data_IF_312265726097
#
_entry.id   IF_312265726097
#
_cell.length_a   1.000
_cell.length_b   1.000
_cell.length_c   1.000
_cell.angle_alpha   90.00
_cell.angle_beta   90.00
_cell.angle_gamma   90.00
#
_symmetry.space_group_name_H-M   'P 1'
#
loop_
_entity.id
_entity.type
_entity.pdbx_description
1 polymer ?
#
# COMPACT_ATOMS: atom_id res chain seq x y z
N UNK A 1 24.53 -4.55 3.78
CA UNK A 1 23.44 -4.94 4.54
C UNK A 1 22.73 -3.68 4.46
N UNK A 2 20.87 -3.48 3.66
CA UNK A 2 20.42 -2.01 3.39
C UNK A 2 19.65 -1.54 4.65
N UNK A 3 19.53 -0.27 4.71
CA UNK A 3 19.32 0.22 5.91
C UNK A 3 17.63 0.96 5.87
N UNK A 4 16.87 0.44 5.88
CA UNK A 4 15.39 0.19 5.90
C UNK A 4 15.05 1.76 6.47
N UNK A 5 14.39 2.71 5.90
CA UNK A 5 13.82 3.90 6.45
C UNK A 5 11.91 3.75 6.22
N UNK A 6 11.43 3.83 6.77
CA UNK A 6 9.89 3.72 6.98
C UNK A 6 9.11 5.25 6.85
N UNK A 7 9.11 6.08 5.78
CA UNK A 7 8.03 6.98 5.84
C UNK A 7 5.95 6.67 6.06
N UNK A 8 6.11 7.68 7.14
CA UNK A 8 5.50 7.79 8.29
C UNK A 8 5.64 6.97 9.04
N UNK A 9 5.36 7.64 10.55
CA UNK A 9 5.73 7.37 12.07
C UNK A 9 4.24 6.95 12.28
N UNK A 10 3.08 7.11 11.97
CA UNK A 10 1.50 7.35 12.57
C UNK A 10 1.14 5.74 12.53
N UNK A 11 -0.04 5.67 12.60
CA UNK A 11 -0.38 3.71 12.98
C UNK A 11 0.06 2.91 12.05
N UNK A 12 -0.31 3.27 10.66
CA UNK A 12 0.07 2.65 9.93
C UNK A 12 1.77 2.47 9.50
N UNK A 13 2.57 3.10 9.71
CA UNK A 13 4.05 3.67 9.67
C UNK A 13 4.30 2.01 11.20
N UNK A 14 4.03 2.37 12.02
CA UNK A 14 4.01 0.92 13.47
C UNK A 14 3.79 -0.26 13.24
N UNK A 15 2.05 -0.54 12.38
CA UNK A 15 2.26 -1.70 11.62
C UNK A 15 3.32 -2.16 10.79
N UNK A 16 3.52 -1.46 9.98
CA UNK A 16 4.76 -1.51 8.93
C UNK A 16 6.06 -1.62 9.76
N UNK A 17 6.45 -1.52 10.74
CA UNK A 17 7.80 -1.64 11.11
C UNK A 17 7.74 -3.12 12.13
N UNK A 18 6.53 -3.30 12.85
CA UNK A 18 6.63 -4.33 13.07
C UNK A 18 6.40 -5.68 11.71
N UNK A 19 5.95 -5.45 11.05
CA UNK A 19 5.51 -6.40 9.80
C UNK A 19 7.50 -6.40 9.32
N UNK A 20 8.18 -5.21 9.08
CA UNK A 20 9.04 -5.41 8.26
C UNK A 20 10.46 -6.09 9.38
N UNK A 21 9.77 -6.23 10.55
CA UNK A 21 11.12 -6.93 12.06
C UNK A 21 10.28 -8.65 11.65
N UNK A 22 9.27 -8.77 11.06
CA UNK A 22 8.96 -10.16 11.06
C UNK A 22 9.45 -10.75 9.57
N UNK A 23 9.15 -9.67 8.79
CA UNK A 23 9.98 -10.37 7.14
C UNK A 23 11.77 -10.02 7.33
N UNK A 24 12.29 -9.67 8.15
CA UNK A 24 13.49 -9.34 7.67
C UNK A 24 14.93 -10.49 8.15
N UNK A 25 14.58 -11.29 6.97
CA UNK A 25 15.61 -12.50 7.30
C UNK A 25 17.13 -12.20 6.54
N UNK A 26 17.55 -10.84 7.44
CA UNK A 26 18.79 -10.51 7.27
C UNK A 26 18.80 -9.49 5.93
N UNK A 27 18.69 -9.21 5.25
CA UNK A 27 18.52 -8.30 3.93
C UNK A 27 18.55 -6.73 4.47
N UNK A 28 18.07 -6.28 5.62
CA UNK A 28 17.81 -5.03 5.49
C UNK A 28 17.84 -4.43 7.30
N UNK A 29 18.60 -3.71 8.16
CA UNK A 29 17.80 -3.16 9.59
C UNK A 29 17.48 -1.80 9.36
N UNK A 30 16.53 -2.03 10.34
CA UNK A 30 15.54 -0.84 10.33
C UNK A 30 16.13 0.42 10.80
N UNK A 31 16.74 1.20 10.07
CA UNK A 31 16.87 2.30 10.71
C UNK A 31 16.39 3.24 11.33
N UNK A 32 15.52 3.93 11.02
CA UNK A 32 14.24 4.78 11.81
C UNK A 32 13.35 4.95 10.84
N UNK A 33 12.10 6.53 11.29
CA UNK A 33 10.98 6.60 10.59
C UNK A 33 11.77 8.01 9.98
N UNK A 34 10.87 8.68 9.16
CA UNK A 34 10.69 9.99 8.32
C UNK A 34 9.53 10.45 8.31
N UNK A 35 9.09 11.52 8.76
CA UNK A 35 7.63 11.69 9.51
C UNK A 35 8.02 13.46 9.95
N UNK A 36 6.98 14.22 9.16
CA UNK A 36 7.38 15.55 9.57
C UNK A 36 6.58 15.80 11.22
N UNK A 37 5.95 15.06 12.01
CA UNK A 37 5.55 15.07 13.47
C UNK A 37 6.27 14.09 14.13
N UNK A 38 6.93 15.21 14.48
CA UNK A 38 8.35 14.61 15.36
C UNK A 38 7.99 14.12 16.65
N UNK A 39 6.79 14.18 17.09
CA UNK A 39 6.07 13.64 18.76
C UNK A 39 5.53 12.73 18.12
N UNK A 40 5.35 12.34 17.00
CA UNK A 40 4.11 10.98 16.38
C UNK A 40 4.39 9.61 17.62
N UNK A 41 5.55 9.45 18.16
CA UNK A 41 6.13 8.39 19.10
C UNK A 41 6.00 8.57 20.07
N UNK A 42 5.90 9.99 20.56
CA UNK A 42 6.31 10.18 22.12
C UNK A 42 5.72 9.42 23.18
N UNK A 43 4.11 8.08 22.78
CA UNK A 43 3.10 7.77 23.45
C UNK A 43 3.83 6.14 23.48
N UNK A 44 4.45 5.87 22.50
CA UNK A 44 4.81 4.40 21.94
C UNK A 44 6.35 3.87 22.21
N UNK A 45 6.63 2.68 23.21
CA UNK A 45 7.74 2.40 23.24
C UNK A 45 8.29 1.54 22.26
N UNK A 46 9.60 0.91 22.22
CA UNK A 46 9.87 -0.01 21.07
C UNK A 46 9.77 0.08 19.99
N UNK A 47 9.92 1.77 19.42
CA UNK A 47 10.00 1.94 18.24
C UNK A 47 11.38 2.58 17.74
N UNK A 48 12.38 2.04 17.04
CA UNK A 48 13.58 3.00 16.03
C UNK A 48 12.97 4.71 16.21
N UNK A 49 13.88 5.59 16.21
CA UNK A 49 13.87 6.75 16.66
C UNK A 49 13.34 7.83 14.81
N UNK A 50 11.87 8.73 14.80
CA UNK A 50 11.96 9.40 14.18
C UNK A 50 13.23 10.38 14.09
N UNK A 51 13.74 10.22 12.45
CA UNK A 51 15.41 10.53 12.20
C UNK A 51 15.44 12.32 11.89
N UNK A 52 13.97 12.51 10.65
CA UNK A 52 14.26 13.58 9.94
C UNK A 52 12.69 13.36 9.41
N UNK A 53 12.36 14.89 8.64
CA UNK A 53 11.47 14.77 7.84
C UNK A 53 11.52 14.34 6.37
N UNK A 54 10.58 13.78 5.43
CA UNK A 54 10.84 13.04 4.46
C UNK A 54 12.20 14.07 3.34
N UNK A 55 11.36 16.22 3.56
CA UNK A 55 12.11 16.65 2.99
C UNK A 55 13.22 17.40 3.37
N UNK A 56 13.42 16.81 4.36
CA UNK A 56 15.41 17.34 5.09
C UNK A 56 16.14 16.41 4.86
N UNK A 57 15.61 14.81 5.18
CA UNK A 57 16.54 13.64 5.01
C UNK A 57 17.51 13.99 3.63
N UNK A 58 18.65 13.41 4.19
CA UNK A 58 19.80 13.30 3.66
C UNK A 58 20.17 11.52 2.77
N UNK A 59 19.87 11.28 2.05
CA UNK A 59 19.76 9.75 1.85
C UNK A 59 21.31 9.89 2.00
N UNK A 60 21.82 8.43 2.50
CA UNK A 60 22.85 8.12 3.00
C UNK A 60 23.05 6.59 1.89
N UNK A 61 24.73 5.86 1.85
CA UNK A 61 24.65 4.57 1.34
C UNK A 61 23.51 3.97 1.89
N UNK A 62 23.72 3.05 0.72
CA UNK A 62 23.12 1.74 1.25
C UNK A 62 21.32 2.01 1.77
N UNK A 63 20.96 3.09 2.29
CA UNK A 63 19.35 3.39 2.08
C UNK A 63 18.61 3.27 1.19
N UNK A 64 17.34 2.39 2.25
CA UNK A 64 16.06 1.90 1.16
C UNK A 64 15.31 2.31 1.61
N UNK A 65 13.88 2.32 0.84
CA UNK A 65 12.65 3.17 1.85
C UNK A 65 11.30 2.05 1.19
N UNK A 66 10.45 2.63 2.39
CA UNK A 66 9.20 1.75 2.27
C UNK A 66 8.20 3.33 2.68
N UNK A 67 7.24 3.66 1.57
CA UNK A 67 5.94 4.56 2.21
C UNK A 67 4.68 4.05 3.01
N UNK A 68 5.06 3.88 4.51
CA UNK A 68 3.94 3.54 5.49
C UNK A 68 2.50 4.61 4.85
N UNK A 69 1.69 5.32 4.36
CA UNK A 69 1.03 6.10 4.07
C UNK A 69 -0.29 5.51 3.51
N UNK A 70 -1.48 5.92 4.50
CA UNK A 70 -2.43 5.06 3.98
C UNK A 70 -3.30 5.93 3.15
N UNK A 71 -2.93 7.35 3.00
CA UNK A 71 -3.60 8.62 1.65
C UNK A 71 -2.69 8.57 0.33
N UNK A 72 -3.23 8.12 -0.59
CA UNK A 72 -2.44 7.83 -1.67
C UNK A 72 -1.57 9.68 -2.16
N UNK A 73 -2.49 10.24 -1.77
CA UNK A 73 -1.72 11.72 -2.52
C UNK A 73 -0.51 11.83 -1.68
N UNK A 74 -0.53 11.22 -0.58
CA UNK A 74 0.32 11.92 0.48
C UNK A 74 1.59 10.94 0.15
N UNK A 75 1.24 9.65 -0.28
CA UNK A 75 2.47 9.03 -0.50
C UNK A 75 2.86 8.85 -1.57
N UNK A 76 1.92 9.62 -2.84
CA UNK A 76 2.30 10.20 -4.02
C UNK A 76 3.80 11.23 -3.66
N UNK A 77 3.39 12.05 -2.59
CA UNK A 77 4.01 13.27 -2.60
C UNK A 77 5.43 12.72 -1.93
N UNK A 78 5.27 11.96 -1.26
CA UNK A 78 6.70 11.71 -0.42
C UNK A 78 7.51 11.02 -0.96
N UNK A 79 7.02 9.81 -1.83
CA UNK A 79 7.75 9.05 -3.29
C UNK A 79 8.19 9.66 -4.20
N UNK A 80 7.64 10.89 -4.45
CA UNK A 80 8.30 12.01 -6.01
C UNK A 80 9.13 12.54 -4.75
N UNK A 81 9.38 12.97 -3.68
CA UNK A 81 10.42 13.39 -2.97
C UNK A 81 11.74 12.97 -3.04
N UNK A 82 11.69 11.51 -2.54
CA UNK A 82 12.56 10.56 -2.21
C UNK A 82 13.21 10.00 -3.60
N UNK A 83 12.11 9.71 -4.44
CA UNK A 83 12.88 9.63 -6.01
C UNK A 83 13.69 10.10 -6.64
N UNK A 84 13.38 11.47 -6.36
CA UNK A 84 13.98 13.26 -6.88
C UNK A 84 15.39 13.15 -6.06
N UNK A 85 15.47 12.84 -5.39
CA UNK A 85 16.99 12.37 -4.72
C UNK A 85 17.42 11.03 -4.90
N UNK A 86 17.09 10.53 -5.86
CA UNK A 86 17.56 9.52 -5.83
C UNK A 86 17.19 8.05 -5.16
N UNK A 87 16.70 8.29 -3.87
CA UNK A 87 15.97 7.10 -3.04
C UNK A 87 15.51 5.66 -3.74
N UNK A 88 16.11 4.58 -3.30
CA UNK A 88 15.42 3.22 -3.91
C UNK A 88 14.39 2.69 -3.08
N UNK A 89 13.73 2.68 -3.49
CA UNK A 89 11.99 1.51 -2.61
C UNK A 89 12.41 0.72 -3.10
N UNK A 90 12.05 -0.60 -1.88
CA UNK A 90 11.65 -2.01 -2.14
C UNK A 90 10.33 -2.18 -1.96
N UNK A 91 10.25 -3.43 -2.01
CA UNK A 91 8.74 -4.87 -1.34
C UNK A 91 9.34 -5.32 -0.78
N UNK A 92 8.22 -4.66 0.18
CA UNK A 92 7.95 -5.29 1.95
C UNK A 92 6.63 -6.65 2.10
N UNK A 93 7.27 -7.80 1.80
CA UNK A 93 6.28 -8.74 1.35
C UNK A 93 6.05 -9.91 2.74
N UNK A 94 4.95 -9.77 3.64
CA UNK A 94 4.87 -10.51 5.05
C UNK A 94 5.12 -12.03 4.28
N UNK A 95 5.72 -13.02 5.13
CA UNK A 95 6.49 -14.42 4.68
C UNK A 95 4.75 -15.45 4.83
N UNK A 96 4.18 -14.76 5.41
CA UNK A 96 2.62 -15.58 5.43
C UNK A 96 1.65 -15.15 3.95
N UNK A 97 2.27 -13.88 3.30
CA UNK A 97 1.51 -13.86 2.13
C UNK A 97 1.66 -14.93 1.15
N UNK A 98 0.51 -14.88 -0.23
CA UNK A 98 0.93 -16.06 -0.67
C UNK A 98 0.97 -15.61 -2.08
N UNK A 99 1.79 -15.58 -3.13
CA UNK A 99 2.40 -14.77 -4.27
C UNK A 99 2.18 -16.03 -5.25
N UNK A 100 1.28 -16.02 -6.19
CA UNK A 100 1.18 -17.14 -7.28
C UNK A 100 2.40 -16.68 -8.93
N UNK A 101 2.90 -17.99 -9.25
CA UNK A 101 4.51 -17.37 -9.76
C UNK A 101 4.44 -16.14 -11.17
N UNK A 102 3.55 -16.10 -11.54
CA UNK A 102 3.32 -15.26 -12.42
C UNK A 102 2.56 -14.09 -12.01
N UNK A 103 2.30 -13.91 -11.53
CA UNK A 103 1.93 -12.18 -10.76
C UNK A 103 3.09 -11.39 -10.69
N UNK A 104 3.21 -10.48 -11.55
CA UNK A 104 4.38 -9.27 -11.66
C UNK A 104 3.81 -8.31 -10.60
N UNK A 105 4.71 -7.60 -10.16
CA UNK A 105 4.41 -6.94 -8.74
C UNK A 105 5.72 -5.65 -9.27
N UNK A 106 5.24 -4.20 -9.37
CA UNK A 106 5.75 -2.72 -9.11
C UNK A 106 6.77 -2.90 -7.86
N UNK A 107 7.25 -1.58 -7.96
CA UNK A 107 8.15 -1.60 -6.81
C UNK A 107 7.44 -0.69 -5.81
N UNK A 108 8.25 -0.79 -4.67
CA UNK A 108 7.48 -0.04 -3.51
C UNK A 108 6.11 -0.37 -2.90
N UNK A 109 5.74 -1.89 -3.24
CA UNK A 109 4.68 -2.80 -2.59
C UNK A 109 5.02 -2.98 -1.36
N UNK A 110 3.85 -2.99 -0.53
CA UNK A 110 3.45 -3.33 0.76
C UNK A 110 2.48 -4.48 0.62
N UNK A 111 3.41 -5.57 0.60
CA UNK A 111 1.65 -6.87 0.76
C UNK A 111 2.46 -7.65 2.28
N UNK A 112 1.03 -7.08 2.90
CA UNK A 112 0.58 -7.42 4.14
C UNK A 112 0.83 -9.08 4.80
N UNK A 113 0.53 -9.29 5.97
CA UNK A 113 -0.11 -11.10 5.84
C UNK A 113 -1.04 -11.65 5.94
N UNK A 114 -0.88 -12.66 5.24
CA UNK A 114 -2.36 -12.85 4.84
C UNK A 114 -3.24 -12.81 3.36
N UNK A 115 -1.97 -11.74 2.68
CA UNK A 115 -2.68 -11.52 1.71
C UNK A 115 -2.63 -12.91 0.59
N UNK A 116 -3.60 -12.60 -0.42
CA UNK A 116 -3.75 -13.71 -1.68
C UNK A 116 -3.54 -13.16 -3.15
N UNK A 117 -2.58 -13.23 -3.46
CA UNK A 117 -2.54 -12.74 -5.23
C UNK A 117 -2.29 -14.21 -6.09
N UNK A 118 -3.52 -14.17 -6.70
CA UNK A 118 -3.73 -15.16 -7.93
C UNK A 118 -2.73 -15.06 -8.60
N UNK A 119 -3.23 -16.30 -10.22
CA UNK A 119 -2.58 -15.93 -11.06
C UNK A 119 -2.78 -15.31 -11.77
N UNK A 120 -1.68 -14.81 -12.96
CA UNK A 120 -1.75 -13.83 -14.22
C UNK A 120 -2.50 -12.16 -13.54
N UNK A 121 -2.37 -11.75 -12.42
CA UNK A 121 -1.78 -10.61 -11.78
C UNK A 121 -1.14 -9.67 -11.94
N UNK A 122 -1.56 -8.49 -12.02
CA UNK A 122 -0.50 -7.25 -12.52
C UNK A 122 -0.53 -6.09 -11.73
N UNK A 123 0.13 -5.44 -10.57
CA UNK A 123 0.34 -4.86 -10.02
C UNK A 123 1.41 -3.96 -10.41
N UNK A 124 0.69 -2.14 -10.68
CA UNK A 124 1.57 -1.39 -10.48
C UNK A 124 2.52 -0.66 -9.26
N UNK A 125 3.26 -0.06 -9.60
CA UNK A 125 3.69 0.62 -7.81
C UNK A 125 3.25 1.59 -7.15
N UNK A 126 3.66 0.76 -6.00
CA UNK A 126 3.50 1.52 -4.74
C UNK A 126 2.14 1.48 -4.34
N UNK A 127 1.81 0.17 -4.81
CA UNK A 127 0.43 -0.72 -4.07
C UNK A 127 0.59 -1.12 -2.99
N UNK A 128 -0.38 -0.54 -2.04
CA UNK A 128 -0.80 -1.78 -0.45
C UNK A 128 -1.95 -2.37 -0.70
N UNK A 129 -1.48 -3.43 -0.11
CA UNK A 129 -2.44 -4.35 0.33
C UNK A 129 -2.47 -4.67 2.03
N UNK A 130 -3.48 -4.38 2.42
CA UNK A 130 -3.21 -4.48 4.23
C UNK A 130 -4.06 -6.24 4.33
N UNK A 131 -3.99 -6.68 5.47
CA UNK A 131 -4.12 -7.95 5.63
C UNK A 131 -5.68 -8.38 5.00
N UNK A 132 -5.20 -10.25 4.82
CA UNK A 132 -6.35 -10.60 4.42
C UNK A 132 -6.86 -10.09 3.46
N UNK A 133 -6.41 -9.28 2.00
CA UNK A 133 -6.74 -9.24 0.70
C UNK A 133 -6.44 -10.39 -0.15
N UNK A 134 -7.45 -10.50 -0.57
CA UNK A 134 -7.55 -11.33 -1.66
C UNK A 134 -8.21 -11.30 -3.17
N UNK A 135 -6.87 -11.62 -4.17
CA UNK A 135 -6.77 -10.70 -5.78
C UNK A 135 -7.19 -11.98 -6.30
N UNK A 136 -8.42 -11.94 -6.99
CA UNK A 136 -8.70 -13.30 -8.13
C UNK A 136 -7.36 -13.15 -9.23
N UNK A 137 -7.82 -13.84 -10.20
CA UNK A 137 -7.17 -14.38 -11.50
C UNK A 137 -7.10 -13.09 -12.45
N UNK A 138 -6.29 -12.87 -13.30
CA UNK A 138 -6.14 -11.84 -14.14
C UNK A 138 -6.59 -10.01 -13.97
N UNK A 139 -6.19 -10.21 -12.47
CA UNK A 139 -6.41 -8.77 -12.12
C UNK A 139 -5.46 -7.79 -12.13
N UNK A 140 -5.52 -6.56 -12.54
CA UNK A 140 -4.93 -5.52 -13.09
C UNK A 140 -4.96 -4.42 -12.17
N UNK A 141 -4.14 -4.16 -10.93
CA UNK A 141 -4.42 -2.77 -10.66
C UNK A 141 -2.78 -1.73 -10.98
N UNK A 142 -3.48 -0.53 -10.84
CA UNK A 142 -2.50 0.71 -11.32
C UNK A 142 -1.68 1.01 -10.16
N UNK A 143 -0.87 2.42 -10.18
CA UNK A 143 0.22 2.72 -9.50
C UNK A 143 -1.01 3.73 -8.06
N UNK A 144 0.33 3.50 -7.11
CA UNK A 144 -0.22 4.24 -5.90
C UNK A 144 -1.47 4.03 -5.25
N UNK A 145 -2.20 2.83 -5.61
CA UNK A 145 -3.74 2.11 -4.86
C UNK A 145 -3.16 1.39 -3.33
N UNK A 146 -4.71 1.19 -2.91
CA UNK A 146 -4.29 0.83 -1.12
C UNK A 146 -5.61 0.14 -1.23
N UNK A 147 -6.04 -1.02 -0.79
CA UNK A 147 -7.25 -1.62 -0.45
C UNK A 147 -6.70 -2.19 0.77
N UNK A 148 -7.41 -1.96 1.61
CA UNK A 148 -7.51 -1.94 3.10
C UNK A 148 -7.83 -3.51 3.25
N UNK A 149 -7.27 -4.10 4.61
CA UNK A 149 -7.66 -5.15 5.16
C UNK A 149 -9.62 -5.85 4.52
N UNK A 150 -8.97 -7.05 4.48
CA UNK A 150 -10.27 -8.30 4.21
C UNK A 150 -10.91 -7.57 2.31
N UNK A 151 -10.52 -6.79 2.02
CA UNK A 151 -10.84 -6.38 0.29
C UNK A 151 -10.81 -7.64 -0.12
N UNK A 152 -11.58 -7.68 -1.17
CA UNK A 152 -11.61 -8.73 -2.18
C UNK A 152 -11.99 -8.40 -3.39
N UNK A 153 -10.93 -8.71 -4.55
CA UNK A 153 -11.03 -8.39 -5.87
C UNK A 153 -11.51 -9.67 -6.95
N UNK A 154 -13.12 -10.00 -7.45
CA UNK A 154 -13.06 -11.23 -8.26
C UNK A 154 -12.07 -11.30 -9.81
N UNK A 155 -11.96 -12.45 -10.03
CA UNK A 155 -11.33 -12.48 -11.46
C UNK A 155 -11.95 -11.45 -12.23
N UNK A 156 -10.36 -10.87 -13.28
CA UNK A 156 -10.15 -9.88 -14.20
C UNK A 156 -10.66 -8.66 -14.19
N UNK A 157 -10.96 -8.27 -12.72
CA UNK A 157 -10.94 -7.01 -12.42
C UNK A 157 -9.95 -5.97 -12.54
N UNK A 158 -10.14 -4.81 -13.18
CA UNK A 158 -9.30 -3.78 -13.75
C UNK A 158 -9.66 -2.55 -12.75
N UNK A 159 -8.14 -1.82 -12.09
CA UNK A 159 -8.46 -1.11 -11.23
C UNK A 159 -7.46 -0.44 -11.64
N UNK A 160 -7.65 1.18 -11.85
CA UNK A 160 -6.43 2.50 -12.46
C UNK A 160 -6.11 3.40 -11.29
N UNK A 161 -5.15 3.87 -11.37
CA UNK A 161 -4.32 4.88 -10.45
C UNK A 161 -4.77 5.44 -9.83
N UNK A 162 -4.36 5.97 -7.94
CA UNK A 162 -4.91 5.98 -6.95
C UNK A 162 -6.11 6.03 -6.39
N UNK A 163 -6.43 4.46 -6.86
CA UNK A 163 -7.57 3.82 -5.89
C UNK A 163 -7.44 3.52 -4.89
N UNK A 164 -8.84 3.74 -4.12
CA UNK A 164 -8.71 3.43 -2.66
C UNK A 164 -9.69 2.32 -2.27
N UNK A 165 -9.48 1.16 -2.09
CA UNK A 165 -10.44 0.25 -1.66
C UNK A 165 -10.49 0.32 -0.01
N UNK A 166 -11.88 0.31 0.39
CA UNK A 166 -11.91 0.22 2.40
C UNK A 166 -12.06 -1.24 2.46
N UNK A 167 -11.99 -1.46 3.72
CA UNK A 167 -12.47 -2.77 4.42
C UNK A 167 -13.18 -3.64 3.91
N UNK A 168 -13.24 -4.71 3.77
CA UNK A 168 -14.11 -5.46 3.80
C UNK A 168 -15.00 -5.22 2.23
N UNK A 169 -14.61 -3.69 1.51
CA UNK A 169 -15.02 -4.22 -0.06
C UNK A 169 -15.10 -5.28 -0.60
N UNK A 170 -16.45 -5.69 -1.65
CA UNK A 170 -15.99 -6.59 -2.30
C UNK A 170 -16.29 -6.00 -4.23
N UNK A 171 -15.61 -6.53 -4.66
CA UNK A 171 -15.83 -6.27 -6.11
C UNK A 171 -15.81 -7.25 -7.10
N UNK A 172 -16.90 -7.12 -7.68
CA UNK A 172 -17.83 -8.24 -8.51
C UNK A 172 -16.64 -8.56 -9.67
N UNK A 173 -16.47 -9.86 -10.05
CA UNK A 173 -15.43 -10.22 -12.17
C UNK A 173 -15.51 -9.48 -12.66
N UNK A 174 -14.60 -8.81 -13.37
CA UNK A 174 -14.61 -8.02 -15.14
C UNK A 174 -15.58 -6.59 -14.51
N UNK A 175 -15.19 -5.98 -12.93
CA UNK A 175 -15.68 -5.01 -13.10
C UNK A 175 -14.49 -4.06 -13.34
N UNK A 176 -14.37 -2.45 -13.56
CA UNK A 176 -13.15 -1.60 -13.95
C UNK A 176 -14.29 -0.45 -12.89
N UNK A 177 -12.57 -0.38 -12.17
CA UNK A 177 -12.63 0.70 -11.35
C UNK A 177 -11.69 1.75 -12.01
N UNK A 178 -12.65 3.18 -12.56
CA UNK A 178 -11.01 3.91 -12.95
C UNK A 178 -10.41 4.72 -11.92
N UNK A 179 -9.62 5.47 -11.80
CA UNK A 179 -8.75 6.56 -11.38
C UNK A 179 -9.19 7.16 -10.58
N UNK A 180 -8.49 7.59 -9.51
CA UNK A 180 -9.05 8.44 -8.38
C UNK A 180 -10.40 8.29 -7.56
N UNK A 181 -10.39 6.71 -7.69
CA UNK A 181 -11.96 6.18 -7.12
C UNK A 181 -11.62 5.77 -6.01
N UNK A 182 -12.99 5.89 -5.30
CA UNK A 182 -12.94 5.65 -3.94
C UNK A 182 -13.82 4.31 -3.57
N UNK A 183 -13.93 3.17 -3.05
CA UNK A 183 -14.63 2.20 -2.75
C UNK A 183 -14.96 2.23 -1.50
N UNK A 184 -15.98 2.59 -0.56
CA UNK A 184 -16.66 2.48 1.12
C UNK A 184 -16.40 1.61 1.56
N UNK A 185 -15.84 1.23 2.75
CA UNK A 185 -15.98 0.13 3.32
C UNK A 185 -17.41 -0.87 2.95
N UNK A 186 -17.17 -2.11 3.28
CA UNK A 186 -18.25 -3.22 3.18
C UNK A 186 -19.12 -3.19 2.00
N UNK A 187 -18.66 -2.48 0.80
CA UNK A 187 -19.40 -1.87 -0.42
C UNK A 187 -19.18 -3.14 -1.08
N UNK A 188 -20.19 -3.63 -2.16
CA UNK A 188 -20.69 -4.58 -3.00
C UNK A 188 -20.27 -4.46 -4.36
N UNK A 189 -19.49 -4.02 -4.95
CA UNK A 189 -19.37 -3.23 -6.18
C UNK A 189 -19.51 -4.35 -7.69
N UNK A 190 -20.54 -3.80 -8.59
CA UNK A 190 -20.49 -4.91 -9.21
C UNK A 190 -20.90 -4.52 -10.56
N UNK A 191 -20.80 -3.29 -10.53
CA UNK A 191 -20.64 -1.97 -11.96
C UNK A 191 -19.27 -1.37 -11.84
N UNK A 192 -19.20 -0.85 -12.92
CA UNK A 192 -18.16 0.23 -13.18
C UNK A 192 -17.85 1.14 -12.59
N UNK A 193 -16.69 1.56 -11.96
CA UNK A 193 -16.72 2.82 -10.86
C UNK A 193 -15.75 3.79 -11.87
N UNK A 194 -17.04 5.33 -11.98
CA UNK A 194 -16.05 6.25 -12.47
C UNK A 194 -15.29 7.12 -11.82
N UNK A 195 -13.78 7.62 -12.70
CA UNK A 195 -12.86 8.29 -12.36
C UNK A 195 -13.57 9.65 -11.37
N UNK A 196 -12.97 9.73 -10.13
CA UNK A 196 -12.83 10.64 -8.91
C UNK A 196 -14.42 10.48 -8.14
N UNK A 197 -14.52 8.96 -8.15
CA UNK A 197 -16.32 9.03 -7.77
C UNK A 197 -15.88 8.22 -6.35
N UNK A 198 -16.58 8.38 -5.51
CA UNK A 198 -16.87 7.43 -4.49
C UNK A 198 -18.15 6.68 -3.97
N UNK A 199 -17.50 5.05 -4.36
CA UNK A 199 -19.34 4.35 -3.98
C UNK A 199 -19.14 4.01 -2.75
N UNK A 200 -20.61 3.71 -2.30
CA UNK A 200 -20.95 2.83 -1.33
C UNK A 200 -22.00 2.40 -1.01
N UNK A 201 -22.41 1.03 -0.40
CA UNK A 201 -23.22 0.45 -0.37
C UNK A 201 -23.40 -1.02 -0.74
N UNK A 202 -24.07 -2.23 -0.74
CA UNK A 202 -24.79 -3.11 -1.26
C UNK A 202 -26.44 -3.21 -1.88
N UNK A 203 -25.93 -2.89 -3.57
CA UNK A 203 -25.42 -2.69 -4.19
C UNK A 203 -24.95 -1.31 -3.78
N UNK A 204 -23.52 -1.20 -4.40
CA UNK A 204 -22.83 0.28 -4.50
C UNK A 204 -23.36 0.74 -5.05
N UNK A 205 -23.39 1.95 -4.86
CA UNK A 205 -23.65 3.47 -5.75
C UNK A 205 -22.98 4.25 -5.22
N UNK A 206 -23.25 5.00 -6.26
CA UNK A 206 -22.27 6.75 -6.57
C UNK A 206 -22.72 7.74 -4.87
N UNK A 207 -21.96 7.97 -4.05
CA UNK A 207 -22.03 9.09 -2.81
C UNK A 207 -22.13 10.12 -3.57
N UNK A 208 -22.84 11.35 -3.75
CA UNK A 208 -22.81 12.40 -4.27
C UNK A 208 -23.11 13.10 -2.64
N UNK A 209 -21.87 14.32 -2.72
CA UNK A 209 -21.48 14.72 -1.30
C UNK A 209 -21.91 16.44 -1.25
#
# INVERSE_FOLDING_TARGET
>A
MKNLLIIGARGFGREIFNMAHDCNGSEFIIKGFLDDKKDALDNFNGYVPIIDSVENYEIQENDVFICALGDVNYKKKYVDIILSKKGEFINLIHKTATISRNTILGKGCIVCGYVGLSCDVKIGDFVTFQPFTCIGHDVCIGDYCHLNTYSFLGGSVSVGNFVTIHTNAVIHPHVLIEDYSTVGASSVVIRKVKSGTTVFGNPAKKLDF
#
